data_IF_841124027278
#
_entry.id   IF_841124027278
#
_cell.length_a   1.000
_cell.length_b   1.000
_cell.length_c   1.000
_cell.angle_alpha   90.00
_cell.angle_beta   90.00
_cell.angle_gamma   90.00
#
_symmetry.space_group_name_H-M   'P 1'
#
loop_
_entity.id
_entity.type
_entity.pdbx_description
1 polymer ?
#
# COMPACT_ATOMS: atom_id res chain seq x y z
N UNK A 1 -24.01 7.38 -1.52
CA UNK A 1 -22.33 8.00 -2.01
C UNK A 1 -22.16 9.66 -1.82
N UNK A 2 -21.05 9.71 -0.85
CA UNK A 2 -20.46 11.63 -0.57
C UNK A 2 -19.10 11.34 -1.53
N UNK A 3 -19.08 12.79 -1.74
CA UNK A 3 -17.79 12.98 -2.36
C UNK A 3 -16.77 12.28 -1.44
N UNK A 4 -17.09 12.34 -0.26
CA UNK A 4 -15.56 12.27 1.19
C UNK A 4 -15.40 10.53 0.83
N UNK A 5 -16.73 9.80 0.45
CA UNK A 5 -16.45 8.08 0.39
C UNK A 5 -15.43 8.19 -0.83
N UNK A 6 -15.14 9.21 -2.03
CA UNK A 6 -14.85 8.78 -3.21
C UNK A 6 -13.28 8.91 -3.20
N UNK A 7 -13.07 10.21 -2.30
CA UNK A 7 -11.53 10.74 -2.26
C UNK A 7 -10.99 9.53 -0.74
N UNK A 8 -12.29 8.69 -0.33
CA UNK A 8 -11.23 7.92 0.67
C UNK A 8 -10.97 7.00 -0.04
N UNK A 9 -12.05 5.88 -1.02
CA UNK A 9 -11.27 5.26 -1.84
C UNK A 9 -10.42 5.68 -2.86
N UNK A 10 -9.69 6.57 -3.44
CA UNK A 10 -8.98 6.82 -4.18
C UNK A 10 -7.66 7.13 -3.03
N UNK A 11 -7.77 7.50 -2.30
CA UNK A 11 -6.71 7.43 -0.78
C UNK A 11 -6.51 5.93 -0.96
N UNK A 12 -7.45 4.86 -0.63
CA UNK A 12 -7.20 3.19 -0.38
C UNK A 12 -6.58 2.47 -1.41
N UNK A 13 -6.97 2.74 -2.57
CA UNK A 13 -6.70 2.55 -4.22
C UNK A 13 -4.92 2.77 -4.09
N UNK A 14 -4.66 4.36 -3.88
CA UNK A 14 -3.00 4.50 -3.64
C UNK A 14 -2.21 4.12 -3.11
N UNK A 15 -2.83 3.45 -1.59
CA UNK A 15 -2.27 3.07 -0.59
C UNK A 15 -1.67 1.10 -1.44
N UNK A 16 -2.83 0.83 -1.79
CA UNK A 16 -2.65 -0.65 -2.59
C UNK A 16 -1.84 -0.87 -3.25
N UNK A 17 -1.35 0.53 -4.30
CA UNK A 17 -0.57 0.82 -5.46
C UNK A 17 0.70 1.20 -4.85
N UNK A 18 1.13 1.93 -3.38
CA UNK A 18 2.17 1.42 -2.82
C UNK A 18 2.40 0.23 -2.64
N UNK A 19 1.59 -0.34 -1.90
CA UNK A 19 2.04 -1.76 -1.31
C UNK A 19 2.26 -2.48 -2.87
N UNK A 20 1.68 -2.71 -3.67
CA UNK A 20 2.18 -3.29 -5.08
C UNK A 20 3.70 -2.78 -5.36
N UNK A 21 4.03 -1.59 -5.49
CA UNK A 21 5.23 -1.15 -5.57
C UNK A 21 6.14 -1.62 -5.12
N UNK A 22 6.16 -2.80 -3.93
CA UNK A 22 6.81 -3.48 -3.47
C UNK A 22 7.23 -4.92 -3.62
N UNK A 23 5.99 -5.66 -4.67
CA UNK A 23 6.10 -6.86 -5.78
C UNK A 23 6.55 -6.88 -6.84
N UNK A 24 7.37 -5.35 -7.53
CA UNK A 24 7.82 -5.12 -8.39
C UNK A 24 9.30 -4.62 -8.17
N UNK A 25 10.43 -5.87 -8.13
CA UNK A 25 11.38 -5.49 -8.03
C UNK A 25 12.15 -4.99 -9.11
N UNK A 26 12.60 -3.31 -9.46
CA UNK A 26 12.95 -3.10 -10.80
C UNK A 26 14.55 -3.45 -10.32
N UNK A 27 14.70 -4.18 -11.27
CA UNK A 27 16.18 -4.25 -11.81
C UNK A 27 16.66 -3.33 -12.49
N UNK A 28 17.97 -2.97 -12.65
CA UNK A 28 18.72 -2.11 -12.81
C UNK A 28 18.67 -2.42 -14.15
N UNK A 29 18.38 -3.34 -15.37
CA UNK A 29 18.57 -4.13 -16.48
C UNK A 29 17.00 -3.83 -17.38
N UNK A 30 16.26 -4.09 -16.15
CA UNK A 30 14.78 -3.34 -16.63
C UNK A 30 14.15 -2.15 -16.83
N UNK A 31 15.17 -1.30 -16.17
CA UNK A 31 15.01 -0.12 -15.95
C UNK A 31 15.22 0.91 -16.74
N UNK A 32 16.87 0.18 -17.30
CA UNK A 32 17.69 1.13 -18.52
C UNK A 32 16.79 0.76 -20.22
N UNK A 33 15.93 -0.91 -19.90
CA UNK A 33 15.02 -1.18 -20.73
C UNK A 33 14.18 -0.34 -20.99
N UNK A 34 13.22 0.15 -20.65
CA UNK A 34 12.54 0.68 -20.46
C UNK A 34 12.82 2.66 -20.09
N UNK A 35 13.92 3.09 -20.19
CA UNK A 35 14.37 4.19 -20.20
C UNK A 35 14.07 5.43 -18.49
N UNK A 36 14.14 4.30 -17.95
CA UNK A 36 13.69 4.58 -16.54
C UNK A 36 12.40 5.34 -16.00
N UNK A 37 10.90 4.54 -17.03
CA UNK A 37 10.03 5.20 -16.92
C UNK A 37 9.21 4.60 -16.00
N UNK A 38 9.80 3.52 -15.32
CA UNK A 38 9.27 2.13 -14.57
C UNK A 38 9.21 2.71 -13.24
N UNK A 39 10.23 3.48 -12.81
CA UNK A 39 10.45 4.32 -11.80
C UNK A 39 9.01 4.89 -11.36
N UNK A 40 8.63 5.64 -12.60
CA UNK A 40 7.36 6.82 -12.29
C UNK A 40 6.23 5.66 -11.95
N UNK A 41 6.03 4.58 -12.61
CA UNK A 41 4.92 4.05 -12.30
C UNK A 41 4.90 3.05 -10.91
N UNK A 42 5.94 3.19 -10.66
CA UNK A 42 6.33 2.08 -9.37
C UNK A 42 7.41 3.18 -8.43
N UNK A 43 7.36 3.97 -7.89
CA UNK A 43 8.14 4.97 -7.69
C UNK A 43 9.04 4.26 -6.33
N UNK A 44 8.47 3.46 -5.32
CA UNK A 44 8.84 2.58 -4.43
C UNK A 44 9.39 1.00 -4.50
N UNK A 45 9.22 1.05 -5.70
CA UNK A 45 9.84 -0.58 -6.09
C UNK A 45 11.59 -0.84 -5.56
N UNK A 46 12.08 -0.03 -5.55
CA UNK A 46 13.54 -0.13 -4.59
C UNK A 46 13.37 -0.04 -3.21
N UNK A 47 13.66 -1.39 -2.96
CA UNK A 47 13.92 -1.64 -1.22
C UNK A 47 15.48 -1.07 -1.04
N UNK A 48 14.97 -0.10 -0.71
CA UNK A 48 15.91 0.73 0.20
C UNK A 48 16.20 -0.34 1.32
N UNK A 49 17.87 0.02 1.62
CA UNK A 49 18.41 -1.25 2.31
C UNK A 49 17.59 -1.21 4.13
N UNK A 50 16.64 -1.82 4.39
CA UNK A 50 15.48 -1.84 5.74
C UNK A 50 16.54 -3.33 6.31
N UNK A 51 16.09 -3.52 7.59
CA UNK A 51 15.93 -5.07 8.43
C UNK A 51 15.98 -6.02 7.83
N UNK A 52 15.31 -6.35 6.58
CA UNK A 52 14.75 -7.31 5.64
C UNK A 52 15.73 -7.23 4.53
N UNK A 53 16.57 -6.48 4.37
CA UNK A 53 17.38 -6.63 3.05
C UNK A 53 17.33 -5.78 2.08
N UNK A 54 18.30 -6.22 1.31
CA UNK A 54 17.78 -5.40 -0.22
C UNK A 54 17.27 -6.47 -0.90
N UNK A 55 16.32 -6.13 -1.78
CA UNK A 55 15.49 -6.66 -2.94
C UNK A 55 16.25 -7.04 -4.31
N UNK A 56 17.59 -7.58 -4.18
CA UNK A 56 18.30 -8.27 -5.45
C UNK A 56 17.94 -9.35 -5.60
N UNK A 57 17.70 -9.89 -6.93
CA UNK A 57 17.24 -10.97 -7.49
C UNK A 57 18.67 -12.02 -7.76
N UNK A 58 19.07 -11.70 -6.41
CA UNK A 58 20.16 -13.06 -6.08
C UNK A 58 20.12 -13.86 -4.84
N UNK A 59 19.09 -14.54 -5.20
CA UNK A 59 19.47 -15.72 -3.81
C UNK A 59 18.08 -15.71 -3.06
N UNK A 60 18.07 -14.56 -2.43
CA UNK A 60 16.89 -13.89 -1.26
C UNK A 60 16.04 -12.86 -1.83
N UNK A 61 15.10 -13.13 -2.43
CA UNK A 61 13.48 -12.91 -1.98
C UNK A 61 13.01 -12.55 -0.87
N UNK A 62 13.20 -11.90 -0.40
CA UNK A 62 12.12 -11.60 1.20
C UNK A 62 10.82 -12.04 1.28
N UNK A 63 10.61 -13.27 1.13
CA UNK A 63 9.16 -13.84 0.97
C UNK A 63 8.18 -13.49 1.98
N UNK A 64 9.02 -12.89 3.49
CA UNK A 64 8.46 -12.12 3.86
C UNK A 64 7.68 -10.67 3.49
N UNK A 65 8.48 -9.92 2.91
CA UNK A 65 8.21 -8.67 2.54
C UNK A 65 7.07 -8.87 1.44
N UNK A 66 7.54 -9.77 0.36
CA UNK A 66 6.33 -10.16 -0.66
C UNK A 66 4.92 -10.29 -0.34
N UNK A 67 4.76 -11.57 1.19
CA UNK A 67 3.47 -11.65 1.23
C UNK A 67 3.16 -10.60 2.24
N UNK A 68 3.65 -9.45 3.23
CA UNK A 68 2.95 -8.81 3.29
C UNK A 68 2.28 -7.24 2.66
N UNK A 69 3.88 -7.17 1.55
CA UNK A 69 3.05 -6.26 0.47
C UNK A 69 1.71 -6.77 -0.15
N UNK A 70 1.51 -8.10 -1.09
CA UNK A 70 0.36 -8.90 -1.29
C UNK A 70 -0.69 -8.49 -0.59
N UNK A 71 -0.58 -9.11 0.86
CA UNK A 71 -1.58 -8.78 1.81
C UNK A 71 -2.14 -7.50 2.06
N UNK A 72 -1.11 -6.63 2.30
CA UNK A 72 -1.59 -5.18 2.54
C UNK A 72 -2.15 -4.11 1.15
N UNK A 73 -2.11 -4.96 -0.53
CA UNK A 73 -2.38 -4.29 -1.44
C UNK A 73 -3.88 -5.01 -1.34
N UNK A 74 -3.91 -5.88 -1.39
CA UNK A 74 -5.48 -6.73 -1.33
C UNK A 74 -6.20 -6.14 -0.22
N UNK A 75 -5.97 -5.79 0.83
CA UNK A 75 -6.80 -5.53 2.03
C UNK A 75 -6.86 -4.19 1.68
N UNK A 76 -6.26 -3.03 1.49
CA UNK A 76 -6.17 -1.95 1.02
C UNK A 76 -7.55 -1.66 -0.38
N UNK A 77 -6.92 -2.94 -1.73
CA UNK A 77 -8.25 -2.54 -2.59
C UNK A 77 -9.89 -3.33 -1.87
N UNK A 78 -9.83 -3.92 -1.08
CA UNK A 78 -10.59 -4.58 -0.62
C UNK A 78 -11.83 -3.66 0.03
N UNK A 79 -11.23 -2.72 1.03
CA UNK A 79 -11.44 -1.37 1.89
C UNK A 79 -11.87 -0.48 0.76
N UNK A 80 -11.08 -0.39 -0.39
CA UNK A 80 -11.58 0.92 -0.89
C UNK A 80 -13.22 0.50 -1.87
N UNK A 81 -13.25 -1.15 -1.69
CA UNK A 81 -13.91 -1.55 -3.14
C UNK A 81 -15.53 -1.72 -1.49
N UNK A 82 -15.07 -1.55 0.16
CA UNK A 82 -16.35 -1.58 0.37
C UNK A 82 -16.24 -0.15 0.90
N UNK A 83 -15.67 0.92 1.00
CA UNK A 83 -16.05 2.20 1.13
C UNK A 83 -17.13 2.49 -0.11
N UNK A 84 -16.97 2.29 -1.25
CA UNK A 84 -17.23 2.79 -2.46
C UNK A 84 -18.92 0.99 -2.72
N UNK A 85 -19.15 0.34 -1.60
CA UNK A 85 -19.93 -0.43 -1.78
C UNK A 85 -19.91 -1.19 -3.20
N UNK A 86 -19.09 -1.36 -3.34
CA UNK A 86 -19.10 -2.50 -4.65
C UNK A 86 -18.65 -3.88 -4.08
N UNK A 87 -19.70 -4.66 -4.21
CA UNK A 87 -19.18 -5.91 -4.10
C UNK A 87 -18.51 -6.53 -2.16
N UNK A 88 -18.39 -5.40 -1.55
CA UNK A 88 -17.67 -5.26 -0.11
C UNK A 88 -18.75 -4.61 0.71
N UNK A 89 -19.15 -5.17 1.60
CA UNK A 89 -20.27 -4.65 2.78
C UNK A 89 -19.57 -3.56 2.93
N UNK A 90 -20.13 -2.42 3.55
CA UNK A 90 -19.11 -1.27 3.90
C UNK A 90 -18.53 -1.54 5.70
N UNK A 91 -19.36 -2.07 6.16
CA UNK A 91 -18.82 -2.69 7.59
C UNK A 91 -17.44 -3.23 7.69
N UNK A 92 -16.85 -3.83 6.78
CA UNK A 92 -15.66 -4.37 6.72
C UNK A 92 -14.78 -3.09 6.74
N UNK A 93 -14.99 -1.76 5.73
CA UNK A 93 -13.86 -1.15 5.75
C UNK A 93 -12.67 -1.21 6.55
N UNK A 94 -13.53 -0.46 8.11
CA UNK A 94 -12.46 -0.39 9.06
C UNK A 94 -11.26 -1.65 9.29
N UNK A 95 -12.10 -2.76 9.25
CA UNK A 95 -11.15 -3.87 9.69
C UNK A 95 -10.04 -3.73 8.46
N UNK A 96 -10.43 -4.07 7.13
CA UNK A 96 -9.80 -4.24 5.84
C UNK A 96 -8.56 -3.08 5.90
N UNK A 97 -9.30 -1.83 6.29
CA UNK A 97 -8.22 -0.49 5.83
C UNK A 97 -6.92 -0.62 6.62
N UNK A 98 -7.84 -1.12 8.48
CA UNK A 98 -6.60 -1.04 9.59
C UNK A 98 -5.41 -2.18 9.52
N UNK A 99 -6.21 -2.99 9.60
CA UNK A 99 -5.15 -4.29 8.23
C UNK A 99 -4.50 -3.98 7.28
N UNK A 100 -4.67 -3.30 6.41
CA UNK A 100 -3.52 -2.98 5.38
C UNK A 100 -2.68 -2.04 5.82
N UNK A 101 -2.97 -0.79 7.02
CA UNK A 101 -2.56 0.01 6.85
C UNK A 101 -1.27 -0.46 8.30
N UNK A 102 -1.61 -1.33 8.90
CA UNK A 102 -0.77 -2.33 10.12
C UNK A 102 0.53 -2.89 9.06
N UNK A 103 -0.27 -4.01 8.22
CA UNK A 103 0.72 -4.75 7.21
C UNK A 103 1.89 -3.27 6.99
N UNK A 104 1.34 -2.42 6.21
CA UNK A 104 2.45 -1.75 5.27
C UNK A 104 2.87 -0.73 6.37
N UNK A 105 2.63 -0.73 7.41
CA UNK A 105 3.87 -0.12 8.46
C UNK A 105 4.79 -0.76 8.42
N UNK A 106 4.17 -2.24 9.02
CA UNK A 106 5.54 -3.16 9.33
C UNK A 106 6.11 -3.26 7.70
N UNK A 107 5.72 -3.47 7.26
CA UNK A 107 6.66 -3.49 5.73
C UNK A 107 7.25 -2.19 5.27
N UNK A 108 7.37 -1.20 5.14
CA UNK A 108 7.82 -0.30 5.48
C UNK A 108 8.74 0.37 6.61
N UNK A 109 8.36 -0.44 7.72
CA UNK A 109 9.55 -0.24 8.70
C UNK A 109 10.29 -1.18 8.58
N UNK A 110 10.32 -2.05 8.28
CA UNK A 110 11.25 -3.92 7.61
C UNK A 110 12.25 -3.05 6.53
N UNK A 111 11.58 -2.31 5.75
CA UNK A 111 12.41 -1.90 4.76
C UNK A 111 12.83 -0.19 4.77
N UNK A 112 12.92 -0.11 5.70
CA UNK A 112 13.05 1.58 5.71
C UNK A 112 14.14 1.85 4.91
N UNK A 113 13.35 3.04 4.69
CA UNK A 113 13.84 4.38 3.80
C UNK A 113 13.07 5.49 3.78
N UNK A 114 14.04 6.64 2.82
CA UNK A 114 13.40 7.85 3.39
C UNK A 114 12.02 7.82 2.40
N UNK A 115 12.11 7.63 1.31
CA UNK A 115 10.80 7.35 0.16
C UNK A 115 10.07 6.41 0.73
N UNK A 116 9.87 6.39 1.59
CA UNK A 116 8.86 5.76 2.52
C UNK A 116 7.76 6.03 3.69
N UNK A 117 7.84 7.67 4.10
CA UNK A 117 7.58 8.49 5.01
C UNK A 117 6.34 9.02 4.59
N UNK A 118 6.01 9.32 2.85
CA UNK A 118 4.71 9.76 2.62
C UNK A 118 4.09 8.58 2.82
N UNK A 119 3.95 6.78 2.10
CA UNK A 119 3.11 6.25 2.01
C UNK A 119 2.94 5.98 3.74
N UNK A 120 3.94 6.15 4.73
CA UNK A 120 3.65 5.62 6.21
C UNK A 120 2.89 7.08 6.82
N UNK A 121 3.21 8.00 6.13
CA UNK A 121 2.16 9.55 6.66
C UNK A 121 0.50 8.95 6.44
N UNK A 122 -0.20 8.38 4.94
CA UNK A 122 -0.83 8.29 4.17
C UNK A 122 -1.43 7.37 5.35
N UNK A 123 -1.09 6.19 5.91
CA UNK A 123 -1.57 5.15 6.25
C UNK A 123 -1.55 5.62 8.06
N UNK A 124 -1.33 5.99 8.45
CA UNK A 124 -1.46 6.93 9.61
C UNK A 124 -2.79 7.74 9.67
N UNK A 125 -3.02 8.19 8.56
CA UNK A 125 -4.39 9.23 8.08
C UNK A 125 -5.30 8.15 7.94
N UNK A 126 -5.71 7.01 7.49
CA UNK A 126 -6.32 5.85 7.45
C UNK A 126 -6.68 5.24 8.60
N UNK A 127 -5.53 5.50 9.91
CA UNK A 127 -6.04 5.26 10.99
C UNK A 127 -6.74 5.88 11.78
N UNK A 128 -6.32 7.25 11.49
CA UNK A 128 -7.19 8.54 12.15
C UNK A 128 -7.91 8.36 11.45
N UNK A 129 -8.91 8.20 10.30
CA UNK A 129 -9.53 7.80 9.98
C UNK A 129 -10.76 6.79 10.47
N UNK A 130 -10.51 5.87 10.56
CA UNK A 130 -10.87 5.01 11.29
C UNK A 130 -11.18 5.49 12.68
N UNK A 131 -10.39 6.01 13.58
CA UNK A 131 -10.20 6.40 14.65
C UNK A 131 -10.87 7.28 15.32
N UNK A 132 -11.94 8.17 14.16
CA UNK A 132 -12.43 9.73 14.22
C UNK A 132 -14.05 9.16 13.04
N UNK A 133 -14.20 7.81 13.07
CA UNK A 133 -15.50 7.89 12.13
C UNK A 133 -15.41 8.58 11.15
N UNK A 134 -14.59 9.00 10.47
CA UNK A 134 -14.98 9.94 9.59
C UNK A 134 -15.68 9.82 8.26
N UNK A 135 -16.06 8.22 7.73
CA UNK A 135 -16.87 7.79 7.45
C UNK A 135 -18.03 7.00 7.96
N UNK A 136 -19.17 7.64 7.74
CA UNK A 136 -20.75 7.86 8.35
C UNK A 136 -21.53 6.36 7.11
N UNK A 137 -22.14 5.53 7.44
CA UNK A 137 -22.86 4.40 6.15
C UNK A 137 -23.59 5.39 5.63
N UNK A 138 -24.08 4.73 4.44
CA UNK A 138 -24.88 5.46 3.72
C UNK A 138 -26.24 5.58 4.43
N UNK A 139 -26.79 6.74 4.68
CA UNK A 139 -28.50 6.51 4.67
C UNK A 139 -28.95 6.39 3.64
#
# INVERSE_FOLDING_TARGET
MTIVNWLFAALLVLQAHFAASYLVPLDGDAQREFGGLLRWVWPWSDGDSGLLGQVSMSADLPLTGLFLALIAATLFFCAALAVVEIRVPFGWWRILAGGGAILSLALMAGFFGATKVMPMALDVVVLWAIATDLLHPPG
#
